data_IF_577561860294
#
_entry.id   IF_577561860294
#
_cell.length_a   1.000
_cell.length_b   1.000
_cell.length_c   1.000
_cell.angle_alpha   90.00
_cell.angle_beta   90.00
_cell.angle_gamma   90.00
#
_symmetry.space_group_name_H-M   'P 1'
#
loop_
_entity.id
_entity.type
_entity.pdbx_description
1 polymer ?
#
# COMPACT_ATOMS: atom_id res chain seq x y z
N UNK A 1 -15.32 78.29 -14.39
CA UNK A 1 -14.37 77.41 -14.69
C UNK A 1 -15.42 75.91 -13.14
N UNK A 2 -15.80 75.16 -14.25
CA UNK A 2 -15.81 74.10 -13.10
C UNK A 2 -15.05 72.27 -13.41
N UNK A 3 -13.96 72.58 -12.64
CA UNK A 3 -12.99 71.34 -12.33
C UNK A 3 -13.84 70.22 -12.16
N UNK A 4 -14.00 69.17 -13.19
CA UNK A 4 -14.64 67.86 -12.80
C UNK A 4 -13.57 67.06 -12.53
N UNK A 5 -13.40 66.49 -11.20
CA UNK A 5 -12.56 65.82 -10.52
C UNK A 5 -12.99 64.19 -11.24
N UNK A 6 -12.21 63.38 -12.25
CA UNK A 6 -12.86 62.18 -12.20
C UNK A 6 -11.99 61.56 -11.58
N UNK A 7 -12.46 60.47 -10.53
CA UNK A 7 -11.82 59.48 -9.41
C UNK A 7 -12.01 58.32 -10.29
N UNK A 8 -10.86 57.75 -10.79
CA UNK A 8 -11.06 56.52 -11.27
C UNK A 8 -10.89 55.33 -10.34
N UNK A 9 -11.72 54.81 -10.42
CA UNK A 9 -11.91 53.84 -9.21
C UNK A 9 -10.27 52.76 -9.90
N UNK A 10 -9.60 52.20 -9.74
CA UNK A 10 -8.95 51.48 -9.41
C UNK A 10 -9.44 49.93 -9.09
N UNK A 11 -9.96 49.31 -9.62
CA UNK A 11 -10.49 48.29 -9.00
C UNK A 11 -9.43 47.19 -9.33
N UNK A 12 -8.65 46.67 -8.04
CA UNK A 12 -7.93 45.49 -7.76
C UNK A 12 -8.11 44.29 -7.79
N UNK A 13 -8.48 43.66 -8.91
CA UNK A 13 -9.06 42.46 -8.55
C UNK A 13 -7.58 41.72 -8.10
N UNK A 14 -8.02 40.93 -6.94
CA UNK A 14 -7.20 40.54 -6.11
C UNK A 14 -7.73 38.58 -7.07
N UNK A 15 -7.19 38.33 -7.98
CA UNK A 15 -7.41 36.33 -8.26
C UNK A 15 -6.82 35.91 -7.50
N UNK A 16 -7.96 35.73 -6.99
CA UNK A 16 -7.54 34.13 -5.85
C UNK A 16 -6.88 32.96 -6.88
N UNK A 17 -5.70 32.98 -6.79
CA UNK A 17 -5.24 31.20 -7.51
C UNK A 17 -5.05 30.53 -6.81
N UNK A 18 -6.46 29.64 -6.89
CA UNK A 18 -6.80 28.60 -6.70
C UNK A 18 -5.20 27.09 -7.07
N UNK A 19 -4.29 26.96 -5.65
CA UNK A 19 -3.39 25.91 -5.68
C UNK A 19 -4.00 24.91 -5.71
N UNK A 20 -3.32 23.74 -7.08
CA UNK A 20 -4.06 22.37 -6.82
C UNK A 20 -4.32 21.76 -5.41
N UNK A 21 -4.79 21.25 -5.11
CA UNK A 21 -5.06 20.43 -4.05
C UNK A 21 -4.67 18.95 -5.01
N UNK A 22 -3.54 18.77 -4.32
CA UNK A 22 -2.77 16.95 -5.11
C UNK A 22 -3.89 16.27 -4.23
N UNK A 23 -4.95 15.76 -4.75
CA UNK A 23 -6.50 14.78 -3.88
C UNK A 23 -5.13 13.08 -3.26
N UNK A 24 -5.03 13.29 -2.54
CA UNK A 24 -4.20 12.11 -1.81
C UNK A 24 -4.84 10.73 -2.69
N UNK A 25 -3.73 9.98 -2.61
CA UNK A 25 -4.27 8.67 -3.19
C UNK A 25 -5.36 8.25 -2.40
N UNK A 26 -6.26 7.59 -2.87
CA UNK A 26 -7.01 6.26 -1.70
C UNK A 26 -6.37 5.36 -1.34
N UNK A 27 -7.25 4.95 -0.40
CA UNK A 27 -6.36 4.09 0.68
C UNK A 27 -6.08 2.59 0.16
N UNK A 28 -6.81 2.20 -1.11
CA UNK A 28 -6.71 1.55 -1.86
C UNK A 28 -5.26 1.15 -2.62
N UNK A 29 -5.03 2.52 -3.45
CA UNK A 29 -3.62 2.68 -4.24
C UNK A 29 -2.88 2.87 -2.88
N UNK A 30 -2.97 3.25 -2.35
CA UNK A 30 -1.92 3.72 -1.18
C UNK A 30 -1.45 1.95 -0.59
N UNK A 31 -2.44 1.29 -0.18
CA UNK A 31 -2.18 -0.09 0.11
C UNK A 31 -1.55 -1.27 -0.52
N UNK A 32 -2.28 -0.99 -1.78
CA UNK A 32 -1.57 -1.66 -3.30
C UNK A 32 -0.14 -1.64 -3.24
N UNK A 33 0.39 0.19 -3.40
CA UNK A 33 1.68 0.52 -3.48
C UNK A 33 2.80 -0.05 -2.22
N UNK A 34 2.20 -0.20 -1.07
CA UNK A 34 2.49 -0.76 -0.03
C UNK A 34 3.53 -2.06 -0.03
N UNK A 35 2.23 -2.97 -0.73
CA UNK A 35 2.65 -4.41 -1.24
C UNK A 35 3.03 -4.69 -2.27
N UNK A 36 3.19 -3.82 -3.38
CA UNK A 36 4.21 -3.66 -4.29
C UNK A 36 5.33 -3.87 -4.10
N UNK A 37 5.98 -2.48 -3.28
CA UNK A 37 6.80 -2.64 -3.02
C UNK A 37 7.85 -3.58 -2.20
N UNK A 38 7.29 -4.30 -1.02
CA UNK A 38 7.55 -5.28 -0.52
C UNK A 38 7.60 -6.24 -1.38
N UNK A 39 6.84 -6.83 -2.06
CA UNK A 39 7.51 -7.71 -3.07
C UNK A 39 8.47 -7.50 -3.77
N UNK A 40 8.84 -6.36 -4.15
CA UNK A 40 9.39 -6.24 -5.24
C UNK A 40 10.92 -5.75 -4.58
N UNK A 41 11.29 -5.20 -3.32
CA UNK A 41 12.10 -5.99 -2.17
C UNK A 41 12.62 -7.10 -1.87
N UNK A 42 11.07 -8.17 -1.51
CA UNK A 42 12.11 -9.71 -1.68
C UNK A 42 12.55 -10.16 -2.80
N UNK A 43 12.08 -9.59 -3.99
CA UNK A 43 12.46 -10.61 -5.55
C UNK A 43 14.10 -9.91 -5.79
N UNK A 44 14.59 -8.71 -4.64
CA UNK A 44 15.83 -8.24 -5.22
C UNK A 44 16.87 -8.65 -3.72
N UNK A 45 16.43 -9.66 -2.70
CA UNK A 45 16.31 -10.21 -1.48
C UNK A 45 17.09 -8.99 -0.46
N UNK A 46 16.34 -8.15 -1.16
CA UNK A 46 16.14 -6.47 0.39
C UNK A 46 15.48 -6.97 1.61
N UNK A 47 15.87 -7.98 2.23
CA UNK A 47 14.72 -8.18 3.80
C UNK A 47 14.82 -6.83 4.54
N UNK A 48 16.06 -6.33 4.36
CA UNK A 48 15.72 -5.22 5.44
C UNK A 48 14.54 -3.78 4.77
N UNK A 49 14.61 -3.61 3.54
CA UNK A 49 13.88 -2.96 2.90
C UNK A 49 12.64 -3.50 2.80
N UNK A 50 12.00 -4.49 2.62
CA UNK A 50 10.99 -5.60 2.87
C UNK A 50 10.38 -5.84 4.45
N UNK A 51 11.25 -5.85 5.32
CA UNK A 51 10.82 -5.54 7.14
C UNK A 51 10.39 -4.21 7.44
N UNK A 52 10.82 -2.94 6.09
CA UNK A 52 10.57 -1.48 6.40
C UNK A 52 9.30 -1.63 6.66
N UNK A 53 8.39 -2.33 5.63
CA UNK A 53 7.22 -2.40 5.45
C UNK A 53 6.27 -3.21 6.08
N UNK A 54 6.70 -3.59 7.19
CA UNK A 54 6.12 -4.30 8.45
C UNK A 54 5.45 -3.52 9.47
N UNK A 55 4.18 -3.99 10.11
CA UNK A 55 3.79 -3.01 11.09
C UNK A 55 5.07 -3.09 12.43
N UNK A 56 4.61 -2.30 13.69
CA UNK A 56 5.93 -2.54 14.67
C UNK A 56 5.70 -4.53 15.36
N UNK A 57 4.08 -4.48 14.84
CA UNK A 57 4.02 -5.92 15.80
C UNK A 57 4.80 -6.87 15.29
N UNK A 58 4.88 -6.61 13.85
CA UNK A 58 5.31 -7.85 13.39
C UNK A 58 7.30 -7.61 13.44
N UNK A 59 7.52 -6.91 13.26
CA UNK A 59 8.65 -6.61 13.37
C UNK A 59 9.38 -6.47 14.64
N UNK A 60 8.49 -7.03 15.55
CA UNK A 60 9.36 -7.10 17.24
C UNK A 60 8.59 -8.21 16.94
N UNK A 61 7.92 -8.91 16.38
CA UNK A 61 7.95 -10.99 16.55
C UNK A 61 9.30 -11.29 15.92
N UNK A 62 9.51 -10.87 14.72
CA UNK A 62 10.87 -11.29 14.19
C UNK A 62 12.04 -11.38 14.56
N UNK A 63 12.06 -9.46 15.23
CA UNK A 63 13.29 -9.13 15.96
C UNK A 63 14.08 -8.65 14.43
N UNK A 64 14.68 -9.21 13.15
CA UNK A 64 15.66 -9.17 12.36
C UNK A 64 15.12 -9.23 11.28
N UNK A 65 15.62 -8.40 10.27
CA UNK A 65 15.05 -8.66 8.84
C UNK A 65 15.36 -9.80 8.25
N UNK A 66 16.68 -10.26 8.99
CA UNK A 66 17.21 -11.96 8.22
C UNK A 66 16.61 -12.75 8.90
N UNK A 67 15.61 -13.02 9.64
CA UNK A 67 14.73 -13.69 10.87
C UNK A 67 13.17 -13.58 10.15
N UNK A 68 13.04 -12.55 9.54
CA UNK A 68 11.91 -11.98 8.63
C UNK A 68 11.90 -12.96 7.21
N UNK A 69 13.20 -12.61 6.77
CA UNK A 69 13.45 -13.07 5.24
C UNK A 69 13.46 -14.26 5.40
N UNK A 70 13.89 -15.08 6.23
CA UNK A 70 14.19 -16.97 6.17
C UNK A 70 12.11 -17.17 6.83
N UNK A 71 11.81 -16.62 7.46
CA UNK A 71 10.10 -17.05 7.35
C UNK A 71 9.43 -16.87 6.12
N UNK A 72 9.45 -15.36 5.43
CA UNK A 72 9.01 -15.37 4.08
C UNK A 72 9.41 -16.19 2.98
N UNK A 73 10.73 -16.85 3.13
CA UNK A 73 11.65 -17.88 1.88
C UNK A 73 10.80 -19.18 2.32
N UNK A 74 10.48 -19.77 3.61
CA UNK A 74 10.16 -20.95 3.54
C UNK A 74 8.86 -21.02 3.76
N UNK A 75 7.54 -20.31 4.49
CA UNK A 75 6.17 -20.28 4.55
C UNK A 75 5.22 -19.68 3.78
N UNK A 76 6.31 -18.48 2.68
CA UNK A 76 5.35 -17.71 2.12
C UNK A 76 6.37 -17.69 0.50
N UNK A 77 7.08 -18.83 0.08
CA UNK A 77 7.15 -18.97 -1.17
C UNK A 77 7.11 -17.91 -2.66
N UNK A 78 5.86 -18.09 -2.69
CA UNK A 78 4.86 -17.39 -3.58
C UNK A 78 4.91 -15.72 -3.21
N UNK A 79 5.15 -15.44 -2.35
CA UNK A 79 5.52 -14.14 -2.28
C UNK A 79 6.83 -13.57 -1.91
N UNK A 80 7.85 -14.22 -1.86
CA UNK A 80 9.47 -14.07 -2.29
C UNK A 80 9.49 -14.14 -3.43
N UNK A 81 9.07 -15.07 -4.12
CA UNK A 81 9.26 -15.27 -5.98
C UNK A 81 7.84 -15.44 -6.70
N UNK A 82 7.18 -14.35 -6.88
CA UNK A 82 5.82 -14.46 -7.74
C UNK A 82 5.79 -14.73 -8.80
N UNK A 83 5.30 -15.40 -9.78
CA UNK A 83 5.45 -15.83 -11.14
C UNK A 83 4.51 -14.61 -11.34
N UNK A 84 3.49 -13.94 -11.15
CA UNK A 84 2.55 -12.98 -11.25
C UNK A 84 1.72 -12.60 -10.03
N UNK A 85 1.35 -11.16 -9.83
CA UNK A 85 0.64 -11.24 -8.51
C UNK A 85 -0.64 -9.96 -8.89
N UNK A 86 -1.67 -10.44 -8.78
CA UNK A 86 -3.58 -9.84 -9.05
C UNK A 86 -3.54 -9.12 -7.57
N UNK A 87 -4.08 -7.73 -8.02
CA UNK A 87 -4.80 -7.37 -6.48
C UNK A 87 -6.36 -7.43 -6.35
N UNK A 88 -6.53 -7.79 -5.80
CA UNK A 88 -7.91 -8.20 -5.89
C UNK A 88 -9.22 -7.09 -4.87
N UNK A 89 -10.22 -7.23 -4.31
CA UNK A 89 -10.78 -6.18 -3.43
C UNK A 89 -10.40 -6.12 -2.32
N UNK A 90 -10.46 -4.89 -1.49
CA UNK A 90 -9.95 -4.83 -0.38
C UNK A 90 -11.57 -4.80 0.71
N UNK A 91 -11.60 -5.01 1.70
CA UNK A 91 -12.39 -5.24 2.60
C UNK A 91 -11.96 -5.00 3.97
N UNK A 92 -13.13 -4.42 4.51
CA UNK A 92 -13.14 -4.05 6.15
C UNK A 92 -14.07 -5.24 6.97
N UNK A 93 -12.90 -6.03 7.58
CA UNK A 93 -13.47 -7.13 8.01
C UNK A 93 -13.17 -7.14 9.89
N UNK A 94 -13.77 -6.95 11.00
CA UNK A 94 -13.69 -6.77 12.27
C UNK A 94 -12.94 -5.30 12.66
N UNK A 95 -12.77 -4.21 11.97
CA UNK A 95 -12.17 -3.24 12.35
C UNK A 95 -10.67 -2.70 11.23
N UNK A 96 -10.41 -4.23 10.70
CA UNK A 96 -9.59 -3.71 10.06
C UNK A 96 -9.51 -3.70 8.43
N UNK A 97 -8.72 -3.13 7.59
CA UNK A 97 -8.77 -3.35 6.20
C UNK A 97 -7.95 -4.24 5.70
N UNK A 98 -8.51 -5.33 5.20
CA UNK A 98 -7.77 -6.57 4.07
C UNK A 98 -8.09 -6.47 2.65
N UNK A 99 -6.16 -6.50 2.25
CA UNK A 99 -6.16 -6.37 0.83
C UNK A 99 -6.00 -7.83 0.74
N UNK A 100 -6.79 -8.39 -0.72
CA UNK A 100 -7.37 -9.45 -1.13
C UNK A 100 -6.09 -9.65 -2.39
N UNK A 101 -5.08 -10.70 -2.40
CA UNK A 101 -3.76 -10.67 -3.39
C UNK A 101 -4.12 -12.49 -3.67
N UNK A 102 -4.18 -12.28 -5.14
CA UNK A 102 -4.31 -13.28 -5.96
C UNK A 102 -2.39 -13.81 -6.72
N UNK A 103 -1.49 -14.29 -5.59
CA UNK A 103 -0.11 -14.81 -6.54
C UNK A 103 -0.03 -16.10 -7.09
N UNK A 104 0.27 -16.14 -8.34
CA UNK A 104 0.90 -17.59 -9.32
C UNK A 104 1.70 -17.47 -8.28
N UNK A 105 2.38 -18.92 -8.39
CA UNK A 105 3.74 -19.47 -8.06
C UNK A 105 4.64 -19.42 -9.37
N UNK A 106 5.76 -20.02 -9.23
CA UNK A 106 6.67 -20.45 -9.92
C UNK A 106 6.29 -21.56 -10.77
N UNK A 107 5.63 -22.70 -9.75
CA UNK A 107 5.31 -24.36 -10.08
C UNK A 107 3.75 -23.61 -10.85
N UNK A 108 2.76 -22.21 -11.07
CA UNK A 108 1.27 -22.23 -11.70
C UNK A 108 0.32 -22.26 -10.87
N UNK A 109 0.40 -22.78 -9.25
CA UNK A 109 -0.32 -22.79 -8.31
C UNK A 109 -0.85 -21.23 -8.38
N UNK A 110 -2.07 -21.27 -7.94
CA UNK A 110 -2.60 -19.84 -7.61
C UNK A 110 -2.74 -20.21 -5.90
N UNK A 111 -2.35 -18.79 -5.43
CA UNK A 111 -3.16 -18.71 -3.99
C UNK A 111 -3.13 -17.50 -3.30
N UNK A 112 -4.41 -17.23 -2.69
CA UNK A 112 -5.31 -16.22 -2.65
C UNK A 112 -4.87 -15.71 -1.00
N UNK A 113 -4.29 -14.93 -0.87
CA UNK A 113 -3.66 -14.15 0.42
C UNK A 113 -4.27 -12.56 0.61
N UNK A 114 -4.40 -12.66 1.87
CA UNK A 114 -5.17 -11.47 2.96
C UNK A 114 -4.12 -10.49 3.48
N UNK A 115 -3.87 -9.52 2.88
CA UNK A 115 -2.65 -8.57 3.72
C UNK A 115 -3.71 -8.05 5.02
N UNK A 116 -3.61 -7.81 5.89
CA UNK A 116 -4.07 -7.14 6.81
C UNK A 116 -3.37 -5.71 7.03
N UNK A 117 -4.06 -4.62 6.91
CA UNK A 117 -2.92 -4.24 6.81
C UNK A 117 -3.15 -2.63 7.87
N UNK A 118 -2.45 -1.95 8.59
CA UNK A 118 -2.49 -1.10 9.52
C UNK A 118 -1.95 0.19 8.81
N UNK A 119 -2.82 1.21 9.73
CA UNK A 119 -2.26 3.00 9.35
C UNK A 119 -1.40 3.14 10.27
N UNK A 120 -0.39 3.98 9.93
CA UNK A 120 1.03 4.29 10.55
C UNK A 120 0.88 5.49 10.86
N UNK A 121 1.43 6.54 11.08
CA UNK A 121 2.03 8.08 11.10
C UNK A 121 2.26 8.62 9.89
N UNK A 122 3.43 7.48 9.22
CA UNK A 122 4.00 7.77 7.98
C UNK A 122 3.59 7.11 6.42
N UNK A 123 2.26 6.45 6.99
CA UNK A 123 1.86 5.81 5.65
C UNK A 123 0.79 3.95 6.51
N UNK A 124 0.51 3.44 4.79
CA UNK A 124 0.10 1.84 5.57
C UNK A 124 0.81 1.10 5.68
N UNK A 125 0.82 -0.05 7.18
CA UNK A 125 2.04 -0.70 6.94
C UNK A 125 1.32 -2.35 7.03
N UNK A 126 2.14 -3.66 6.49
CA UNK A 126 1.71 -4.47 6.67
C UNK A 126 1.06 -5.57 8.16
N UNK A 127 0.36 -5.51 8.66
CA UNK A 127 0.34 -6.22 10.29
C UNK A 127 0.07 -7.78 10.01
N UNK A 128 -0.16 -8.16 9.11
CA UNK A 128 -0.14 -9.87 8.76
C UNK A 128 -0.91 -10.17 7.66
N UNK A 129 -0.06 -11.78 7.12
CA UNK A 129 -1.01 -12.17 6.11
C UNK A 129 -1.26 -13.49 6.81
N UNK A 130 -2.43 -14.02 5.90
CA UNK A 130 -3.11 -15.09 6.16
C UNK A 130 -3.00 -15.96 4.53
N UNK A 131 -3.01 -16.84 4.37
CA UNK A 131 -3.19 -18.12 3.33
C UNK A 131 -4.97 -18.04 3.34
N UNK A 132 -5.36 -18.18 2.22
CA UNK A 132 -7.20 -17.73 1.98
C UNK A 132 -7.26 -19.43 1.83
N UNK A 133 -8.59 -19.30 1.71
CA UNK A 133 -8.86 -20.92 0.84
C UNK A 133 -8.17 -21.33 -0.48
N UNK A 134 -7.69 -22.93 -0.90
CA UNK A 134 -6.96 -22.92 -1.65
C UNK A 134 -8.19 -22.49 -3.12
N UNK A 135 -7.99 -21.72 -4.59
CA UNK A 135 -8.44 -21.73 -5.08
C UNK A 135 -9.08 -22.58 -6.34
N UNK A 136 -8.52 -23.89 -5.77
CA UNK A 136 -8.86 -24.68 -6.67
C UNK A 136 -10.07 -25.80 -5.98
N UNK A 137 -10.52 -25.02 -4.90
CA UNK A 137 -11.77 -25.90 -3.90
C UNK A 137 -12.89 -25.12 -4.21
N UNK A 138 -12.62 -23.96 -4.52
CA UNK A 138 -14.20 -22.84 -4.76
C UNK A 138 -14.95 -23.33 -5.86
N UNK A 139 -14.89 -24.56 -6.96
CA UNK A 139 -16.07 -24.93 -7.75
C UNK A 139 -16.73 -25.50 -7.14
#
# INVERSE_FOLDING_TARGET
MRLRLIITALTFFFGLMALPVLAEDDPQTQIQTVIENQIAAFKNDDFAQAFSYASPSIQSMFGTAENFGVMVQRGYPMVWRPAEVQFMELREMAGDLWQHVLIRDQAGRRHMLLYRMQKGPEGWLINGVQLGKPIDQLT
#
